data_IF_983333640071
#
_entry.id   IF_983333640071
#
_cell.length_a   1.000
_cell.length_b   1.000
_cell.length_c   1.000
_cell.angle_alpha   90.00
_cell.angle_beta   90.00
_cell.angle_gamma   90.00
#
_symmetry.space_group_name_H-M   'P 1'
#
loop_
_entity.id
_entity.type
_entity.pdbx_description
1 polymer ?
#
# COMPACT_ATOMS: atom_id res chain seq x y z
N UNK A 1 2.72 -8.72 10.07
CA UNK A 1 2.50 -7.50 10.37
C UNK A 1 2.20 -7.89 11.98
N UNK A 2 1.59 -6.46 12.30
CA UNK A 2 1.47 -6.79 13.57
C UNK A 2 -0.12 -6.77 13.66
N UNK A 3 -1.30 -7.09 14.92
CA UNK A 3 -2.37 -6.73 14.05
C UNK A 3 -2.91 -5.50 14.00
N UNK A 4 -2.12 -4.66 14.61
CA UNK A 4 -2.03 -3.05 14.56
C UNK A 4 -1.76 -2.21 12.87
N UNK A 5 -1.21 -2.97 12.76
CA UNK A 5 -0.22 -3.15 11.01
C UNK A 5 -1.19 -3.23 10.29
N UNK A 6 -2.36 -4.32 10.21
CA UNK A 6 -3.07 -5.45 9.66
C UNK A 6 -4.42 -4.41 9.45
N UNK A 7 -4.85 -4.22 10.42
CA UNK A 7 -5.82 -2.87 10.76
C UNK A 7 -5.81 -1.31 10.25
N UNK A 8 -4.55 -1.04 10.33
CA UNK A 8 -4.30 -0.15 9.79
C UNK A 8 -4.25 -0.05 8.07
N UNK A 9 -3.96 -1.15 7.55
CA UNK A 9 -3.80 -1.91 6.30
C UNK A 9 -5.06 -1.38 5.54
N UNK A 10 -5.82 -2.06 5.99
CA UNK A 10 -7.33 -2.61 5.69
C UNK A 10 -8.41 -1.66 5.82
N UNK A 11 -8.22 -0.46 6.87
CA UNK A 11 -9.13 0.39 7.02
C UNK A 11 -8.72 2.38 6.60
N UNK A 12 -7.04 1.91 6.48
CA UNK A 12 -6.74 3.40 6.20
C UNK A 12 -6.44 3.11 4.93
N UNK A 13 -5.11 2.52 4.58
CA UNK A 13 -4.39 2.31 3.66
C UNK A 13 -4.39 1.81 2.40
N UNK A 14 -5.13 0.89 2.23
CA UNK A 14 -5.39 0.14 1.29
C UNK A 14 -7.22 0.84 0.62
N UNK A 15 -7.97 1.29 1.03
CA UNK A 15 -9.09 2.39 0.51
C UNK A 15 -8.85 3.21 0.22
N UNK A 16 -7.19 3.89 0.76
CA UNK A 16 -6.98 5.21 0.09
C UNK A 16 -5.98 5.20 -1.06
N UNK A 17 -5.29 3.98 -1.24
CA UNK A 17 -4.78 3.48 -2.62
C UNK A 17 -5.59 2.72 -3.30
N UNK A 18 -6.51 2.85 -3.00
CA UNK A 18 -7.68 2.05 -4.41
C UNK A 18 -8.30 3.17 -5.00
N UNK A 19 -8.86 3.83 -4.00
CA UNK A 19 -9.46 5.58 -4.42
C UNK A 19 -8.59 6.26 -5.22
N UNK A 20 -7.21 5.96 -5.20
CA UNK A 20 -6.06 7.27 -6.20
C UNK A 20 -6.67 7.16 -7.68
N UNK A 21 -6.75 7.87 -8.66
CA UNK A 21 -6.62 7.86 -9.87
C UNK A 21 -5.19 6.99 -10.07
N UNK A 22 -5.48 5.94 -11.13
CA UNK A 22 -4.61 4.91 -11.91
C UNK A 22 -4.32 5.53 -13.13
N UNK A 23 -2.83 5.73 -13.54
CA UNK A 23 -2.59 6.34 -14.89
C UNK A 23 -3.14 4.83 -16.09
N UNK A 24 -3.34 5.33 -17.42
CA UNK A 24 -3.32 3.93 -18.44
C UNK A 24 -2.38 2.63 -18.32
N UNK A 25 -1.21 3.23 -17.81
CA UNK A 25 0.02 1.81 -17.73
C UNK A 25 -0.15 1.26 -16.33
N UNK A 26 -0.60 2.16 -15.00
CA UNK A 26 -0.66 1.87 -13.65
C UNK A 26 -2.00 0.86 -14.07
N UNK A 27 -3.33 1.15 -14.90
CA UNK A 27 -4.39 0.05 -15.29
C UNK A 27 -4.17 -0.69 -15.77
N UNK A 28 -3.30 -1.07 -16.94
CA UNK A 28 -3.01 -1.93 -17.48
C UNK A 28 -2.24 -2.77 -16.74
N UNK A 29 -0.68 -2.92 -16.25
CA UNK A 29 -0.75 -3.46 -14.97
C UNK A 29 -1.17 -3.92 -14.04
N UNK A 30 -1.95 -3.60 -13.31
CA UNK A 30 -2.74 -4.03 -12.47
C UNK A 30 -3.84 -5.11 -13.03
N UNK A 31 -4.76 -5.32 -14.10
CA UNK A 31 -5.35 -6.03 -15.11
C UNK A 31 -4.32 -7.09 -15.17
N UNK A 32 -3.04 -6.37 -15.80
CA UNK A 32 -2.32 -7.63 -16.33
C UNK A 32 -2.03 -8.76 -15.05
N UNK A 33 -1.39 -8.04 -14.04
CA UNK A 33 -1.21 -9.13 -12.88
C UNK A 33 -2.38 -9.66 -12.36
N UNK A 34 -3.68 -9.24 -12.27
CA UNK A 34 -4.89 -10.02 -11.98
C UNK A 34 -5.12 -10.61 -12.88
N UNK A 35 -5.28 -10.78 -13.77
CA UNK A 35 -5.83 -11.83 -14.68
C UNK A 35 -4.86 -13.14 -14.87
N UNK A 36 -3.52 -12.71 -14.45
CA UNK A 36 -2.22 -13.73 -14.55
C UNK A 36 -2.05 -14.70 -13.23
N UNK A 37 -2.88 -14.25 -12.09
CA UNK A 37 -2.66 -14.87 -10.82
C UNK A 37 -3.39 -16.18 -10.99
N UNK A 38 -3.06 -17.12 -10.31
CA UNK A 38 -3.87 -18.35 -9.55
C UNK A 38 -4.29 -17.69 -7.78
N UNK A 39 -5.30 -18.45 -7.59
CA UNK A 39 -5.61 -17.84 -6.32
C UNK A 39 -4.87 -17.97 -5.18
N UNK A 40 -3.99 -19.03 -5.09
CA UNK A 40 -2.45 -19.16 -4.06
C UNK A 40 -1.29 -17.72 -4.19
N UNK A 41 -1.47 -17.53 -5.04
CA UNK A 41 -0.45 -16.44 -5.41
C UNK A 41 -1.11 -14.82 -5.32
N UNK A 42 -2.34 -15.19 -5.71
CA UNK A 42 -2.89 -13.59 -4.92
C UNK A 42 -3.14 -13.32 -3.86
N UNK A 43 -3.11 -14.77 -2.55
CA UNK A 43 -2.75 -14.11 -1.44
C UNK A 43 -1.55 -13.26 -1.28
N UNK A 44 -0.35 -14.40 -1.86
CA UNK A 44 1.23 -14.07 -1.74
C UNK A 44 1.52 -12.51 -1.96
N UNK A 45 0.70 -11.67 -3.23
CA UNK A 45 0.36 -10.59 -3.59
C UNK A 45 -0.04 -9.41 -2.89
N UNK A 46 -0.97 -10.21 -1.98
CA UNK A 46 -1.92 -9.00 -1.73
C UNK A 46 -1.33 -8.75 0.34
N UNK A 47 -0.27 -10.14 0.56
CA UNK A 47 0.44 -10.06 1.69
C UNK A 47 1.58 -8.59 1.69
N UNK A 48 2.37 -9.26 0.03
CA UNK A 48 3.55 -8.31 0.11
C UNK A 48 3.14 -7.14 -0.43
N UNK A 49 2.07 -6.50 -0.78
CA UNK A 49 1.75 -5.10 -1.14
C UNK A 49 1.33 -4.32 0.02
N UNK A 50 0.69 -5.43 1.38
CA UNK A 50 0.12 -5.07 2.48
C UNK A 50 1.24 -4.32 3.28
N UNK A 51 2.27 -5.29 3.56
CA UNK A 51 3.38 -5.22 4.26
C UNK A 51 4.25 -3.96 3.09
N UNK A 52 4.50 -3.82 2.21
CA UNK A 52 5.27 -2.60 1.55
C UNK A 52 4.66 -1.25 1.52
N UNK A 53 3.05 -1.50 1.58
CA UNK A 53 2.45 0.10 1.89
C UNK A 53 2.08 0.18 3.04
N UNK A 54 2.04 -0.41 4.47
CA UNK A 54 1.93 -0.10 5.64
C UNK A 54 3.60 0.86 5.93
N UNK A 55 4.87 -0.28 5.77
CA UNK A 55 6.14 0.51 5.92
C UNK A 55 6.45 1.76 5.41
N UNK A 56 5.60 1.81 4.12
CA UNK A 56 6.17 2.99 2.95
C UNK A 56 5.35 4.40 3.89
N UNK A 57 3.70 3.77 4.44
CA UNK A 57 3.04 4.74 5.07
C UNK A 57 3.81 5.54 6.67
N UNK A 58 4.40 4.52 7.03
CA UNK A 58 5.35 4.96 8.39
C UNK A 58 6.07 5.43 8.53
N UNK A 59 7.11 5.35 7.14
CA UNK A 59 8.27 6.37 6.79
C UNK A 59 7.70 7.73 6.07
N UNK A 60 6.67 7.59 5.63
CA UNK A 60 5.69 8.78 5.27
C UNK A 60 5.79 9.79 6.58
N UNK A 61 5.10 9.13 7.82
CA UNK A 61 5.09 9.58 9.20
C UNK A 61 6.08 10.20 9.73
N UNK A 62 7.57 9.36 9.26
CA UNK A 62 8.68 9.35 10.48
C UNK A 62 9.14 10.87 9.90
N UNK A 63 8.93 10.51 8.06
CA UNK A 63 9.93 11.58 7.28
C UNK A 63 8.88 13.06 7.43
N UNK A 64 7.32 13.15 7.33
CA UNK A 64 6.99 14.45 7.47
C UNK A 64 7.46 14.94 9.19
N UNK A 65 7.01 13.71 10.19
CA UNK A 65 7.67 14.59 11.85
C UNK A 65 8.79 14.79 11.50
N UNK A 66 10.08 15.07 11.05
CA UNK A 66 11.17 14.97 11.04
C UNK A 66 11.48 16.47 9.93
N UNK A 67 10.40 16.81 8.56
CA UNK A 67 10.55 18.61 8.11
C UNK A 67 9.89 19.07 8.92
N UNK A 68 8.90 18.71 9.95
CA UNK A 68 7.94 19.62 10.62
C UNK A 68 8.84 20.28 11.67
N UNK A 69 10.06 19.31 12.04
CA UNK A 69 11.09 20.01 13.56
C UNK A 69 11.97 20.50 12.74
N UNK A 70 12.29 20.22 11.64
CA UNK A 70 13.27 20.86 11.04
C UNK A 70 12.89 22.64 10.25
N UNK A 71 11.76 22.57 10.43
CA UNK A 71 11.12 23.86 9.96
C UNK A 71 11.26 24.84 10.97
N UNK A 72 11.13 24.79 12.11
CA UNK A 72 11.35 25.39 13.20
C UNK A 72 12.61 25.82 13.34
#
# INVERSE_FOLDING_TARGET
MTDFMEFLYQHYIRPYVEAQPKDDGDTFRASLCENNQTAETRKDVEAVVAFAATHAFLLGLRTGSGLAQSGQ
#
